data_IF_548432147692
#
_entry.id   IF_548432147692
#
_cell.length_a   1.000
_cell.length_b   1.000
_cell.length_c   1.000
_cell.angle_alpha   90.00
_cell.angle_beta   90.00
_cell.angle_gamma   90.00
#
_symmetry.space_group_name_H-M   'P 1'
#
loop_
_entity.id
_entity.type
_entity.pdbx_description
1 polymer ?
#
# COMPACT_ATOMS: atom_id res chain seq x y z
N UNK A 1 -0.55 -14.87 14.12
CA UNK A 1 0.75 -15.10 13.51
C UNK A 1 1.47 -13.77 13.24
N UNK A 2 0.58 -12.98 12.87
CA UNK A 2 1.43 -11.78 12.67
C UNK A 2 1.74 -10.34 13.83
N UNK A 3 1.19 -10.65 14.93
CA UNK A 3 0.95 -10.56 16.29
C UNK A 3 2.30 -10.85 16.86
N UNK A 4 2.93 -11.86 16.59
CA UNK A 4 4.03 -12.33 17.09
C UNK A 4 5.29 -12.00 16.40
N UNK A 5 5.19 -11.61 14.88
CA UNK A 5 5.95 -11.07 14.32
C UNK A 5 6.37 -9.69 14.32
N UNK A 6 5.07 -9.27 14.28
CA UNK A 6 4.75 -7.44 14.68
C UNK A 6 5.70 -6.73 16.12
N UNK A 7 5.28 -7.51 17.34
CA UNK A 7 6.30 -7.27 18.36
C UNK A 7 7.99 -7.80 18.12
N UNK A 8 8.56 -8.03 16.76
CA UNK A 8 10.47 -8.03 16.99
C UNK A 8 10.33 -7.01 16.87
N UNK A 9 11.17 -6.59 17.71
CA UNK A 9 12.20 -5.48 18.05
C UNK A 9 12.79 -4.39 16.82
N UNK A 10 13.52 -5.51 16.13
CA UNK A 10 14.57 -5.20 15.55
C UNK A 10 14.33 -6.14 13.67
N UNK A 11 12.75 -6.50 13.43
CA UNK A 11 12.46 -6.70 12.24
C UNK A 11 12.10 -5.31 11.20
N UNK A 12 13.45 -5.33 10.52
CA UNK A 12 13.23 -3.79 9.50
C UNK A 12 12.42 -4.53 8.00
N UNK A 13 12.35 -5.71 7.74
CA UNK A 13 12.36 -5.76 6.43
C UNK A 13 11.05 -7.23 6.81
N UNK A 14 9.75 -6.63 6.73
CA UNK A 14 8.75 -7.67 6.52
C UNK A 14 7.85 -8.02 4.85
N UNK A 15 8.24 -9.15 4.59
CA UNK A 15 7.61 -9.95 3.03
C UNK A 15 6.66 -11.26 3.44
N UNK A 16 5.63 -10.93 3.36
CA UNK A 16 4.84 -12.18 3.07
C UNK A 16 4.23 -11.86 1.93
N UNK A 17 3.73 -14.02 1.49
CA UNK A 17 3.30 -14.22 -0.21
C UNK A 17 2.36 -15.22 0.34
N UNK A 18 1.22 -14.97 -0.23
CA UNK A 18 0.24 -16.11 0.29
C UNK A 18 -0.45 -16.35 1.31
N UNK A 19 -0.34 -14.79 2.07
CA UNK A 19 -1.08 -14.68 3.49
C UNK A 19 -2.35 -15.17 3.50
N UNK A 20 -3.03 -15.87 4.70
CA UNK A 20 -4.36 -16.26 4.93
C UNK A 20 -4.27 -15.42 6.13
N UNK A 21 -5.61 -14.61 5.79
CA UNK A 21 -6.13 -13.50 6.61
C UNK A 21 -7.44 -14.10 7.09
N UNK A 22 -7.75 -14.77 8.16
CA UNK A 22 -9.09 -15.99 8.41
C UNK A 22 -10.22 -14.53 8.34
N UNK A 23 -10.08 -13.73 8.28
CA UNK A 23 -11.74 -12.60 8.46
C UNK A 23 -11.37 -11.77 7.24
N UNK A 24 -10.61 -12.54 6.44
CA UNK A 24 -10.14 -11.08 5.65
C UNK A 24 -9.81 -9.93 5.83
N UNK A 25 -9.34 -9.76 6.83
CA UNK A 25 -9.21 -8.60 8.40
C UNK A 25 -7.24 -8.32 8.39
N UNK A 26 -6.85 -7.30 8.19
CA UNK A 26 -5.51 -6.98 8.82
C UNK A 26 -5.85 -5.84 9.79
N UNK A 27 -5.58 -5.83 11.42
CA UNK A 27 -5.90 -4.58 11.69
C UNK A 27 -4.64 -4.76 12.56
N UNK A 28 -3.76 -3.23 12.54
CA UNK A 28 -2.21 -2.97 13.10
C UNK A 28 -3.06 -2.75 14.27
N UNK A 29 -1.97 -3.12 15.29
CA UNK A 29 -2.69 -2.89 17.46
C UNK A 29 -0.85 -1.83 17.32
N UNK A 30 -1.58 -1.56 18.69
CA UNK A 30 -0.71 -0.12 19.20
C UNK A 30 1.08 -1.02 19.48
N UNK A 31 2.12 -0.31 18.94
CA UNK A 31 3.27 -0.75 19.21
C UNK A 31 3.95 -2.23 18.65
N UNK A 32 2.86 -2.41 17.13
CA UNK A 32 2.99 -3.38 16.62
C UNK A 32 4.18 -2.70 15.40
N UNK A 33 5.43 -3.95 14.75
CA UNK A 33 6.68 -3.40 13.99
C UNK A 33 7.10 -1.80 14.13
N UNK A 34 7.92 -2.03 14.85
CA UNK A 34 8.63 -0.65 15.93
C UNK A 34 9.97 0.23 15.07
N UNK A 35 10.18 -0.81 14.07
CA UNK A 35 11.43 -1.11 13.87
C UNK A 35 11.35 -0.92 11.70
N UNK A 36 10.33 -1.44 11.27
CA UNK A 36 9.88 -1.76 10.32
C UNK A 36 10.05 -0.86 9.05
N UNK A 37 11.12 -0.78 8.19
CA UNK A 37 11.34 -0.06 7.11
C UNK A 37 11.19 -0.78 5.53
N UNK A 38 10.52 -1.66 5.55
CA UNK A 38 10.02 -2.48 4.24
C UNK A 38 8.95 -3.61 4.51
N UNK A 39 7.68 -3.14 3.85
CA UNK A 39 6.72 -4.17 4.12
C UNK A 39 6.12 -4.38 2.61
N UNK A 40 6.06 -5.77 2.76
CA UNK A 40 5.70 -6.15 1.40
C UNK A 40 4.64 -7.29 1.48
N UNK A 41 3.11 -6.87 0.61
CA UNK A 41 2.54 -8.17 0.98
C UNK A 41 2.36 -8.58 -0.90
N UNK A 42 1.98 -10.03 -0.83
CA UNK A 42 2.03 -10.68 -2.58
C UNK A 42 1.01 -11.35 -2.39
N UNK A 43 0.17 -11.44 -3.65
CA UNK A 43 -0.71 -12.50 -3.96
C UNK A 43 -1.60 -13.44 -2.28
N UNK A 44 -1.94 -12.31 -1.35
CA UNK A 44 -2.58 -12.33 -0.12
C UNK A 44 -4.54 -12.03 -0.85
N UNK A 45 -5.08 -13.22 -1.16
CA UNK A 45 -5.85 -12.95 -1.67
C UNK A 45 -7.54 -12.98 -0.88
N UNK A 46 -6.96 -13.77 0.02
CA UNK A 46 -7.93 -13.54 1.16
C UNK A 46 -8.30 -12.12 2.50
N UNK A 47 -7.03 -11.33 2.06
CA UNK A 47 -6.87 -10.45 2.29
C UNK A 47 -8.15 -9.00 1.92
N UNK A 48 -9.25 -8.92 2.26
CA UNK A 48 -10.11 -7.47 2.16
C UNK A 48 -9.90 -6.35 2.73
N UNK A 49 -9.38 -5.77 3.88
CA UNK A 49 -9.62 -4.77 4.75
C UNK A 49 -8.61 -4.64 5.38
N UNK A 50 -7.38 -3.99 5.09
CA UNK A 50 -6.30 -3.39 5.99
C UNK A 50 -6.62 -2.11 6.47
N UNK A 51 -7.10 -2.54 8.05
CA UNK A 51 -7.39 -0.82 8.64
C UNK A 51 -6.24 -0.76 9.95
N UNK A 52 -5.85 0.33 10.62
CA UNK A 52 -5.37 0.60 12.22
C UNK A 52 -6.64 1.60 12.63
N UNK A 53 -6.49 1.03 14.03
CA UNK A 53 -7.44 2.29 15.05
C UNK A 53 -7.17 3.56 15.21
N UNK A 54 -8.37 4.43 14.84
CA UNK A 54 -7.87 6.00 15.16
C UNK A 54 -6.40 6.46 15.49
N UNK A 55 -6.16 5.72 16.93
CA UNK A 55 -5.07 6.88 18.04
C UNK A 55 -4.14 6.02 17.74
N UNK A 56 -3.45 4.56 16.86
CA UNK A 56 -2.39 4.51 16.50
C UNK A 56 -1.44 5.06 15.58
N UNK A 57 -0.51 5.63 16.01
CA UNK A 57 0.34 5.35 14.89
C UNK A 57 1.50 3.91 14.56
N UNK A 58 1.52 3.92 12.69
CA UNK A 58 1.29 2.67 12.16
C UNK A 58 3.01 2.50 11.62
N UNK A 59 3.66 1.70 11.88
CA UNK A 59 4.95 1.62 11.17
C UNK A 59 5.99 3.02 11.17
N UNK A 60 6.36 3.11 12.78
CA UNK A 60 6.71 4.71 12.49
C UNK A 60 7.84 5.01 12.02
N UNK A 61 8.55 3.20 11.07
CA UNK A 61 10.25 3.78 10.78
C UNK A 61 9.65 3.45 8.88
N UNK A 62 8.75 3.12 8.33
CA UNK A 62 8.45 2.99 7.38
C UNK A 62 9.03 3.33 6.37
N UNK A 63 9.83 3.06 5.28
CA UNK A 63 10.20 3.92 4.00
C UNK A 63 9.62 3.60 2.95
N UNK A 64 9.42 2.40 2.65
CA UNK A 64 8.78 1.41 1.44
C UNK A 64 7.52 0.85 1.53
N UNK A 65 6.47 0.86 0.91
CA UNK A 65 5.72 0.06 0.36
C UNK A 65 5.13 -1.14 -0.27
N UNK A 66 5.37 -2.05 -0.35
CA UNK A 66 4.96 -2.33 -1.70
C UNK A 66 3.82 -4.05 -1.54
N UNK A 67 2.81 -3.58 -2.18
CA UNK A 67 1.59 -4.36 -2.87
C UNK A 67 1.76 -5.10 -4.35
N UNK A 68 1.23 -6.54 -3.88
CA UNK A 68 1.71 -7.16 -5.35
C UNK A 68 0.24 -8.35 -5.76
N UNK A 69 -0.35 -8.21 -6.63
CA UNK A 69 -1.27 -9.03 -6.76
C UNK A 69 -2.47 -9.35 -5.29
N UNK A 70 -2.49 -8.26 -5.58
CA UNK A 70 -3.66 -8.03 -3.94
C UNK A 70 -5.23 -7.52 -4.84
N UNK A 71 -6.06 -8.84 -4.97
CA UNK A 71 -7.28 -8.19 -6.47
C UNK A 71 -8.30 -8.46 -5.79
N UNK A 72 -8.02 -8.87 -4.13
CA UNK A 72 -9.32 -8.80 -3.20
C UNK A 72 -9.36 -7.39 -2.20
N UNK A 73 -7.93 -6.49 -2.46
CA UNK A 73 -7.74 -6.07 -1.20
C UNK A 73 -8.46 -4.73 -1.38
N UNK A 74 -9.44 -4.30 -0.94
CA UNK A 74 -10.33 -2.98 -0.96
C UNK A 74 -9.97 -1.83 -0.48
N UNK A 75 -9.42 -1.67 0.62
CA UNK A 75 -8.82 -0.69 1.23
C UNK A 75 -7.56 -0.72 1.78
N UNK A 76 -6.50 0.08 1.93
CA UNK A 76 -5.89 0.29 3.08
C UNK A 76 -5.57 1.25 3.88
N UNK A 77 -4.92 1.53 5.32
CA UNK A 77 -5.03 2.31 6.26
C UNK A 77 -4.89 3.94 5.79
N UNK A 78 -5.16 5.00 5.86
CA UNK A 78 -5.45 5.80 5.54
C UNK A 78 -3.83 6.78 6.07
N UNK A 79 -3.84 6.27 7.31
CA UNK A 79 -2.74 6.47 8.51
C UNK A 79 -1.17 6.42 7.58
N UNK A 80 -1.20 5.48 6.43
CA UNK A 80 0.34 5.33 5.65
C UNK A 80 0.50 7.14 5.33
N UNK A 81 -0.74 7.84 4.76
CA UNK A 81 0.06 9.01 4.23
C UNK A 81 0.30 9.83 5.37
N UNK A 82 0.52 9.67 6.48
CA UNK A 82 1.23 10.19 7.71
C UNK A 82 2.23 9.75 8.43
N UNK A 83 2.57 8.87 7.16
CA UNK A 83 4.25 7.96 8.04
C UNK A 83 5.43 9.01 7.26
N UNK A 84 6.01 10.04 8.30
CA UNK A 84 6.68 10.86 7.93
C UNK A 84 7.91 10.14 7.03
N UNK A 85 8.35 9.16 7.37
CA UNK A 85 9.59 8.37 7.06
C UNK A 85 9.54 7.72 5.33
N UNK A 86 7.97 7.44 4.60
CA UNK A 86 7.81 7.29 3.65
C UNK A 86 8.03 7.19 2.68
N UNK A 87 8.96 6.94 1.72
CA UNK A 87 9.72 7.28 0.71
C UNK A 87 8.97 6.74 -0.67
N UNK A 88 8.35 5.06 -0.71
CA UNK A 88 6.89 4.70 -1.69
C UNK A 88 6.56 4.24 -1.50
N UNK A 89 5.09 3.89 -2.42
CA UNK A 89 4.73 3.10 -2.18
C UNK A 89 4.84 2.25 -3.77
N UNK A 90 4.83 1.00 -3.74
CA UNK A 90 4.90 0.38 -4.59
C UNK A 90 3.73 -0.65 -5.11
N UNK A 91 2.90 -0.58 -6.09
CA UNK A 91 1.24 -1.34 -6.39
C UNK A 91 1.53 -2.00 -7.45
N UNK A 92 1.33 -3.44 -7.36
CA UNK A 92 1.12 -4.43 -8.67
C UNK A 92 0.29 -4.85 -8.51
N UNK A 93 -0.70 -4.76 -10.21
CA UNK A 93 -2.19 -5.55 -10.00
C UNK A 93 -2.58 -6.06 -9.15
N UNK A 94 -2.99 -4.48 -8.19
CA UNK A 94 -4.16 -4.68 -6.60
C UNK A 94 -5.33 -4.12 -7.19
N UNK A 95 -6.69 -4.31 -6.37
CA UNK A 95 -7.89 -3.76 -7.56
C UNK A 95 -7.46 -2.12 -7.51
N UNK A 96 -8.45 -1.85 -7.77
CA UNK A 96 -8.53 -0.49 -8.21
C UNK A 96 -8.66 0.97 -7.07
N UNK A 97 -9.42 0.15 -6.19
CA UNK A 97 -9.46 0.82 -4.76
C UNK A 97 -8.21 1.55 -4.06
N UNK A 98 -6.99 0.45 -4.12
CA UNK A 98 -6.60 0.46 -3.60
C UNK A 98 -5.21 1.69 -4.00
N UNK A 99 -5.64 1.27 -5.76
CA UNK A 99 -4.68 2.72 -6.62
C UNK A 99 -5.54 3.75 -6.31
N UNK A 100 -6.22 4.07 -5.95
CA UNK A 100 -7.64 5.22 -6.14
C UNK A 100 -7.29 5.66 -4.15
N UNK A 101 -6.90 4.51 -3.26
CA UNK A 101 -6.58 5.29 -2.01
C UNK A 101 -5.43 5.98 -1.82
N UNK A 102 -4.36 5.23 -2.52
CA UNK A 102 -2.91 6.06 -2.85
C UNK A 102 -2.43 6.78 -3.47
N UNK A 103 -3.51 6.95 -4.35
CA UNK A 103 -3.70 8.39 -5.02
C UNK A 103 -4.35 9.61 -4.09
N UNK A 104 -5.46 9.36 -3.04
CA UNK A 104 -5.40 10.06 -2.14
C UNK A 104 -4.85 10.81 -1.04
N UNK A 105 -3.88 9.68 -0.44
CA UNK A 105 -2.71 9.51 0.39
C UNK A 105 -1.76 10.44 -0.30
N UNK A 106 -1.36 10.69 -1.75
CA UNK A 106 -0.47 11.60 -2.12
C UNK A 106 -0.82 13.07 -2.37
N UNK A 107 -2.29 13.56 -2.57
CA UNK A 107 -2.84 14.25 -2.90
C UNK A 107 -3.37 15.00 -1.13
N UNK A 108 -3.06 14.45 -0.01
CA UNK A 108 -3.28 14.59 1.35
C UNK A 108 -1.87 15.05 1.61
N UNK A 109 -1.13 14.84 1.23
CA UNK A 109 0.28 14.95 1.87
C UNK A 109 0.62 16.38 0.90
N UNK A 110 0.16 16.48 -0.20
CA UNK A 110 0.99 17.84 -0.98
C UNK A 110 0.21 18.99 -0.17
N UNK A 111 -0.94 19.01 0.45
CA UNK A 111 -1.84 19.96 1.03
C UNK A 111 -1.35 20.72 2.38
N UNK A 112 -0.55 19.53 2.72
CA UNK A 112 0.43 19.82 3.96
C UNK A 112 1.96 19.95 3.62
N UNK A 113 2.59 19.44 3.26
CA UNK A 113 3.74 19.51 3.04
C UNK A 113 4.24 20.76 1.89
N UNK A 114 3.91 21.47 0.72
CA UNK A 114 4.29 22.18 -0.07
C UNK A 114 4.71 21.48 -1.62
N UNK A 115 5.77 22.05 -2.06
CA UNK A 115 6.33 21.39 -3.45
C UNK A 115 7.72 20.43 -3.00
N UNK A 116 8.08 20.25 -1.75
CA UNK A 116 9.24 19.28 -1.54
C UNK A 116 8.63 18.13 -1.02
N UNK A 117 8.23 17.20 -1.91
CA UNK A 117 7.84 15.60 -1.15
C UNK A 117 8.79 15.00 -1.89
N UNK A 118 9.86 14.37 -0.83
CA UNK A 118 10.14 13.41 -0.98
C UNK A 118 9.73 11.97 -1.36
N UNK A 119 8.41 12.00 -1.28
CA UNK A 119 7.58 10.58 -0.97
C UNK A 119 6.71 10.37 -2.86
N UNK A 120 7.05 9.40 -3.31
CA UNK A 120 6.67 8.98 -4.41
C UNK A 120 5.69 7.30 -4.64
N UNK A 121 4.79 7.18 -5.63
CA UNK A 121 3.91 6.53 -5.35
C UNK A 121 4.16 6.06 -7.12
N UNK A 122 4.15 4.27 -7.46
CA UNK A 122 4.74 3.95 -8.53
C UNK A 122 3.28 2.63 -8.42
N UNK A 123 2.75 2.74 -9.61
CA UNK A 123 1.64 1.81 -9.89
C UNK A 123 1.88 1.31 -11.39
N UNK A 124 2.18 -0.44 -10.93
CA UNK A 124 2.14 -1.21 -12.26
C UNK A 124 0.78 -2.15 -12.55
N UNK A 125 -0.06 -1.83 -13.34
CA UNK A 125 -1.43 -2.08 -13.84
C UNK A 125 -0.62 -3.33 -15.06
N UNK A 126 -1.45 -4.65 -15.22
CA UNK A 126 -1.59 -5.77 -16.29
C UNK A 126 -2.29 -5.95 -16.56
N UNK A 127 -2.34 -5.19 -18.36
CA UNK A 127 -3.65 -5.40 -19.12
C UNK A 127 -4.19 -6.98 -19.65
N UNK A 128 -5.37 -7.09 -18.91
CA UNK A 128 -6.76 -7.92 -19.34
C UNK A 128 -7.35 -7.48 -20.14
N UNK A 129 -8.31 -9.00 -20.49
CA UNK A 129 -9.23 -8.31 -21.77
C UNK A 129 -10.45 -7.47 -21.73
N UNK A 130 -10.69 -7.51 -20.57
CA UNK A 130 -12.24 -7.19 -20.13
C UNK A 130 -12.17 -6.05 -18.87
N UNK A 131 -10.98 -5.09 -18.29
CA UNK A 131 -10.74 -4.45 -17.82
C UNK A 131 -10.31 -2.92 -18.57
N UNK A 132 -9.82 -2.92 -20.10
CA UNK A 132 -9.40 -1.68 -20.42
C UNK A 132 -9.62 -0.20 -20.28
N UNK A 133 -11.32 0.03 -19.67
CA UNK A 133 -11.43 1.00 -19.59
C UNK A 133 -10.87 1.49 -18.09
N UNK A 134 -11.46 0.53 -17.51
CA UNK A 134 -10.58 0.96 -16.06
C UNK A 134 -9.32 0.92 -16.09
N UNK A 135 -8.50 0.68 -16.73
CA UNK A 135 -6.94 0.50 -16.87
C UNK A 135 -6.94 2.25 -17.24
N UNK A 136 -7.57 2.63 -18.48
CA UNK A 136 -7.73 3.77 -18.61
C UNK A 136 -7.35 5.02 -17.88
N UNK A 137 -8.56 4.87 -17.01
CA UNK A 137 -9.47 5.53 -16.42
C UNK A 137 -8.02 5.77 -15.06
N UNK A 138 -7.56 4.81 -14.25
CA UNK A 138 -6.50 4.89 -13.50
C UNK A 138 -5.28 5.10 -13.96
N UNK A 139 -5.15 4.82 -15.64
CA UNK A 139 -3.67 5.43 -15.99
C UNK A 139 -4.07 7.39 -16.13
N UNK A 140 -4.96 7.87 -15.94
CA UNK A 140 -5.27 9.19 -16.29
C UNK A 140 -5.19 9.69 -14.87
N UNK A 141 -4.99 8.81 -14.21
CA UNK A 141 -4.51 9.38 -12.15
C UNK A 141 -3.19 9.86 -12.16
N UNK A 142 -2.67 9.75 -13.57
CA UNK A 142 -1.25 10.10 -13.17
C UNK A 142 -0.99 11.54 -13.46
N UNK A 143 0.42 11.70 -12.06
CA UNK A 143 0.40 12.77 -11.90
C UNK A 143 1.58 13.27 -11.17
N UNK A 144 2.25 14.15 -10.70
CA UNK A 144 3.27 14.72 -9.19
C UNK A 144 3.13 13.55 -8.34
N UNK A 145 4.22 12.75 -8.09
CA UNK A 145 4.69 11.54 -7.42
C UNK A 145 4.07 10.81 -7.33
N UNK A 146 3.06 10.81 -8.44
CA UNK A 146 2.04 9.10 -8.72
C UNK A 146 1.89 8.90 -10.29
N UNK A 147 2.68 8.30 -10.11
CA UNK A 147 2.95 7.47 -11.52
C UNK A 147 2.02 5.99 -12.51
N UNK A 148 1.59 6.09 -12.98
CA UNK A 148 0.57 4.93 -13.28
C UNK A 148 0.80 3.82 -14.70
N UNK A 149 1.68 2.86 -14.77
CA UNK A 149 2.39 2.31 -16.38
C UNK A 149 1.13 1.26 -16.31
N UNK A 150 0.66 0.95 -17.53
CA UNK A 150 -0.02 -0.11 -17.82
C UNK A 150 0.98 -0.81 -18.82
N UNK A 151 1.62 -2.64 -18.35
CA UNK A 151 2.15 -3.57 -18.83
C UNK A 151 1.34 -4.49 -19.56
N UNK A 152 1.65 -5.00 -20.99
CA UNK A 152 1.06 -5.87 -21.59
C UNK A 152 1.67 -7.85 -21.17
N UNK A 153 0.56 -8.45 -21.44
CA UNK A 153 1.52 -9.82 -21.84
C UNK A 153 1.94 -10.00 -23.03
N UNK A 154 2.84 -10.44 -23.19
CA UNK A 154 3.64 -10.40 -24.31
C UNK A 154 2.75 -12.23 -24.66
#
# INVERSE_FOLDING_TARGET
MLEKIGSLPLLEKFKMQGGCFGAGQWEICDGQFPSLKYLGLSFCDSLRHWAAEEEISIFPRLEKLHLSHLRGLENIPYKIGYISTLKSIQIENCHESVVIRAKEIVEEQMGFQGDDLSFNVYVELWRTNEEEAVLKELQSLSGPNFEVAVSKFF
#
